data_IF_689123375574
#
_entry.id   IF_689123375574
#
_cell.length_a   1.000
_cell.length_b   1.000
_cell.length_c   1.000
_cell.angle_alpha   90.00
_cell.angle_beta   90.00
_cell.angle_gamma   90.00
#
_symmetry.space_group_name_H-M   'P 1'
#
loop_
_entity.id
_entity.type
_entity.pdbx_description
1 polymer ?
#
# COMPACT_ATOMS: atom_id res chain seq x y z
N UNK A 1 -21.61 -17.98 -3.53
CA UNK A 1 -21.97 -16.80 -2.84
C UNK A 1 -21.56 -15.69 -4.64
N UNK A 2 -21.93 -14.78 -4.75
CA UNK A 2 -21.58 -14.30 -6.19
C UNK A 2 -20.89 -12.60 -5.59
N UNK A 3 -19.49 -12.87 -6.27
CA UNK A 3 -18.61 -12.36 -6.34
C UNK A 3 -19.39 -11.33 -7.38
N UNK A 4 -19.70 -9.94 -7.17
CA UNK A 4 -20.23 -8.96 -8.32
C UNK A 4 -19.06 -8.23 -8.93
N UNK A 5 -17.79 -8.10 -8.69
CA UNK A 5 -16.58 -7.28 -8.85
C UNK A 5 -16.01 -8.52 -9.83
N UNK A 6 -16.24 -8.33 -10.86
CA UNK A 6 -15.45 -8.99 -12.37
C UNK A 6 -14.16 -9.08 -12.11
N UNK A 7 -13.76 -8.09 -12.13
CA UNK A 7 -12.64 -6.94 -12.22
C UNK A 7 -11.59 -7.90 -11.52
N UNK A 8 -11.14 -8.06 -10.40
CA UNK A 8 -10.78 -9.00 -9.31
C UNK A 8 -10.23 -10.16 -9.50
N UNK A 9 -11.40 -10.74 -9.73
CA UNK A 9 -11.62 -12.61 -10.60
C UNK A 9 -10.77 -12.84 -11.78
N UNK A 10 -9.74 -11.39 -12.48
CA UNK A 10 -9.37 -12.06 -13.16
C UNK A 10 -7.68 -12.16 -12.89
N UNK A 11 -7.28 -11.84 -11.76
CA UNK A 11 -5.93 -11.61 -10.90
C UNK A 11 -6.01 -13.18 -10.55
N UNK A 12 -4.94 -13.71 -11.21
CA UNK A 12 -4.74 -15.48 -10.65
C UNK A 12 -3.96 -15.31 -9.71
N UNK A 13 -5.11 -15.66 -8.43
CA UNK A 13 -4.45 -15.60 -7.36
C UNK A 13 -4.61 -16.48 -5.90
N UNK A 14 -4.32 -16.65 -5.29
CA UNK A 14 -4.91 -17.64 -3.94
C UNK A 14 -5.69 -16.53 -2.89
N UNK A 15 -7.11 -16.39 -2.87
CA UNK A 15 -7.81 -15.38 -2.32
C UNK A 15 -8.06 -16.02 -1.14
N UNK A 16 -8.24 -14.95 -0.15
CA UNK A 16 -8.50 -15.09 1.18
C UNK A 16 -9.77 -13.83 1.48
N UNK A 17 -10.57 -14.22 1.36
CA UNK A 17 -12.33 -13.16 1.13
C UNK A 17 -12.19 -13.41 3.40
N UNK A 18 -12.18 -12.21 3.58
CA UNK A 18 -11.68 -11.80 5.66
C UNK A 18 -13.60 -11.32 5.75
N UNK A 19 -13.77 -11.02 4.54
CA UNK A 19 -15.25 -10.79 5.34
C UNK A 19 -16.17 -11.48 5.41
N UNK A 20 -16.13 -12.72 4.96
CA UNK A 20 -16.92 -13.86 5.26
C UNK A 20 -16.63 -14.79 6.17
N UNK A 21 -15.79 -14.47 7.30
CA UNK A 21 -15.38 -15.28 8.41
C UNK A 21 -16.08 -14.67 9.65
N UNK A 22 -17.10 -15.64 9.97
CA UNK A 22 -18.06 -15.80 11.23
C UNK A 22 -16.46 -16.67 11.84
N UNK A 23 -15.62 -16.83 11.76
CA UNK A 23 -14.55 -17.83 12.34
C UNK A 23 -14.17 -18.06 14.03
N UNK A 24 -14.57 -18.71 14.64
CA UNK A 24 -14.10 -19.34 15.82
C UNK A 24 -13.23 -20.40 15.71
N UNK A 25 -12.30 -20.84 14.47
CA UNK A 25 -10.92 -21.60 14.68
C UNK A 25 -10.13 -21.31 13.99
N UNK A 26 -9.36 -22.26 14.28
CA UNK A 26 -7.48 -21.99 13.45
C UNK A 26 -7.93 -22.99 12.29
N UNK A 27 -7.57 -22.59 11.19
CA UNK A 27 -7.41 -23.35 9.81
C UNK A 27 -5.98 -23.27 9.29
N UNK A 28 -6.17 -24.30 8.54
CA UNK A 28 -4.82 -24.43 7.66
C UNK A 28 -5.00 -24.54 6.15
N UNK A 29 -4.48 -23.84 5.09
CA UNK A 29 -5.00 -24.09 3.70
C UNK A 29 -3.37 -24.34 3.18
N UNK A 30 -3.84 -25.15 2.75
CA UNK A 30 -2.50 -25.81 1.46
C UNK A 30 -2.07 -25.13 0.21
N UNK A 31 -1.17 -23.98 0.42
CA UNK A 31 -1.12 -23.75 -1.15
C UNK A 31 0.13 -23.92 -1.62
N UNK A 32 0.73 -24.54 -3.08
CA UNK A 32 1.53 -25.02 -3.32
C UNK A 32 2.41 -25.59 -2.93
N UNK A 33 2.22 -27.13 -1.79
CA UNK A 33 2.56 -27.59 -0.83
C UNK A 33 3.30 -26.82 0.53
N UNK A 34 2.74 -25.65 0.62
CA UNK A 34 2.92 -24.77 1.89
C UNK A 34 1.64 -24.74 2.54
N UNK A 35 1.61 -25.54 3.93
CA UNK A 35 0.78 -25.21 4.70
C UNK A 35 0.60 -23.89 5.31
N UNK A 36 -0.35 -22.99 5.03
CA UNK A 36 -0.32 -21.63 5.85
C UNK A 36 -1.71 -21.78 6.86
N UNK A 37 -0.96 -21.63 7.58
CA UNK A 37 -1.97 -21.09 9.15
C UNK A 37 -2.72 -20.03 9.23
N UNK A 38 -3.79 -20.03 9.35
CA UNK A 38 -4.72 -18.77 9.32
C UNK A 38 -5.97 -18.61 10.60
N UNK A 39 -5.52 -17.99 12.06
CA UNK A 39 -6.14 -17.75 13.30
C UNK A 39 -7.03 -16.71 13.37
N UNK A 40 -8.28 -16.74 13.71
CA UNK A 40 -8.83 -15.77 14.35
C UNK A 40 -8.77 -15.60 15.89
N UNK A 41 -7.95 -14.65 16.41
CA UNK A 41 -7.56 -14.44 17.73
C UNK A 41 -8.49 -13.64 18.61
N UNK A 42 -8.84 -13.80 19.43
CA UNK A 42 -10.00 -13.03 20.15
C UNK A 42 -9.05 -11.88 21.11
N UNK A 43 -9.25 -10.59 20.79
CA UNK A 43 -8.82 -10.02 21.71
C UNK A 43 -9.52 -10.18 23.51
N UNK A 44 -10.36 -10.44 23.59
CA UNK A 44 -10.81 -10.97 25.09
C UNK A 44 -10.01 -11.93 25.59
N UNK A 45 -9.43 -12.85 25.04
CA UNK A 45 -8.80 -14.01 25.53
C UNK A 45 -6.62 -14.01 25.90
N UNK A 46 -6.33 -13.26 25.03
CA UNK A 46 -4.79 -13.43 25.03
C UNK A 46 -4.14 -12.11 25.52
N UNK A 47 -2.93 -11.41 25.78
CA UNK A 47 -2.36 -10.69 26.12
C UNK A 47 -1.79 -10.39 24.43
N UNK A 48 -2.80 -9.90 23.61
CA UNK A 48 -2.22 -8.88 22.48
C UNK A 48 -1.32 -7.92 22.86
N UNK A 49 0.18 -8.40 22.15
CA UNK A 49 1.12 -7.38 22.42
C UNK A 49 0.72 -6.05 21.27
N UNK A 50 -0.20 -5.65 21.50
CA UNK A 50 -0.48 -4.41 20.63
C UNK A 50 0.48 -3.35 20.46
N UNK A 51 1.20 -3.16 19.27
CA UNK A 51 2.22 -2.03 19.26
C UNK A 51 1.27 -0.81 18.57
N UNK A 52 1.03 -0.13 20.06
CA UNK A 52 0.11 1.31 19.99
C UNK A 52 1.20 2.73 20.20
N UNK A 53 1.72 2.68 19.27
CA UNK A 53 2.70 3.90 19.29
C UNK A 53 2.44 5.11 18.31
N UNK A 54 0.50 5.39 17.82
CA UNK A 54 -0.09 5.88 16.75
C UNK A 54 -1.64 6.04 17.80
N UNK A 55 -2.23 7.45 17.32
CA UNK A 55 -3.54 7.68 17.83
C UNK A 55 -4.22 6.68 16.88
N UNK A 56 -3.81 6.27 15.72
CA UNK A 56 -4.93 5.54 14.92
C UNK A 56 -4.37 3.52 14.79
N UNK A 57 -3.79 3.36 15.43
CA UNK A 57 -3.53 2.11 15.83
C UNK A 57 -3.81 2.41 17.68
N UNK A 58 -4.29 2.90 18.26
CA UNK A 58 -5.08 3.13 19.59
C UNK A 58 -6.26 2.80 19.14
N UNK A 59 -6.88 3.63 18.26
CA UNK A 59 -8.64 3.95 18.25
C UNK A 59 -8.56 1.82 17.61
N UNK A 60 -7.92 1.81 16.44
CA UNK A 60 -8.42 0.34 15.92
C UNK A 60 -8.20 -0.73 17.23
N UNK A 61 -7.04 -0.61 18.01
CA UNK A 61 -7.07 -1.98 18.86
C UNK A 61 -8.11 -1.65 19.91
N UNK A 62 -9.27 -0.27 20.59
CA UNK A 62 -10.32 -0.17 21.27
C UNK A 62 -11.56 -0.70 20.58
N UNK A 63 -11.54 -0.69 19.00
CA UNK A 63 -12.72 -0.63 18.44
C UNK A 63 -12.77 -2.45 18.03
N UNK A 64 -11.85 -3.15 17.64
CA UNK A 64 -11.35 -4.17 17.49
C UNK A 64 -11.91 -5.31 18.24
N UNK A 65 -12.75 -6.67 17.94
CA UNK A 65 -12.90 -7.78 18.32
C UNK A 65 -12.10 -8.99 18.19
N UNK A 66 -11.49 -8.83 16.93
CA UNK A 66 -10.80 -10.22 16.48
C UNK A 66 -10.12 -9.73 15.71
N UNK A 67 -8.95 -10.71 15.74
CA UNK A 67 -7.51 -10.21 14.80
C UNK A 67 -7.15 -11.34 14.34
N UNK A 68 -7.14 -10.99 12.89
CA UNK A 68 -6.60 -12.42 11.76
C UNK A 68 -5.25 -12.53 12.03
N UNK A 69 -4.50 -13.40 12.01
CA UNK A 69 -3.05 -14.04 11.66
C UNK A 69 -3.21 -14.68 11.26
N UNK A 70 -2.22 -14.53 10.18
CA UNK A 70 -1.57 -15.57 8.98
C UNK A 70 -0.36 -16.01 8.93
N UNK A 71 -0.08 -17.11 9.05
CA UNK A 71 1.57 -17.56 9.60
C UNK A 71 2.39 -18.50 8.50
N UNK A 72 2.93 -18.11 7.84
CA UNK A 72 3.44 -18.98 6.55
C UNK A 72 4.84 -19.03 7.11
N UNK A 73 5.03 -20.84 7.18
CA UNK A 73 6.28 -21.17 7.70
C UNK A 73 7.85 -21.13 6.62
N UNK A 74 8.91 -21.20 7.36
CA UNK A 74 9.79 -21.06 6.61
C UNK A 74 10.24 -21.98 5.62
N UNK A 75 10.87 -21.31 4.95
CA UNK A 75 11.54 -21.91 3.92
C UNK A 75 10.20 -22.40 2.57
N UNK A 76 9.11 -21.51 2.49
CA UNK A 76 8.18 -21.03 1.88
C UNK A 76 8.22 -20.37 0.70
N UNK A 77 8.06 -20.94 -0.69
CA UNK A 77 8.04 -20.45 -1.84
C UNK A 77 6.89 -20.59 -2.82
N UNK A 78 5.94 -19.64 -3.00
CA UNK A 78 4.67 -19.36 -3.51
C UNK A 78 4.44 -18.35 -4.48
N UNK A 79 4.51 -19.17 -5.48
CA UNK A 79 4.39 -18.52 -6.91
C UNK A 79 3.60 -17.39 -7.59
N UNK A 80 2.28 -18.14 -6.84
CA UNK A 80 1.14 -17.62 -7.15
C UNK A 80 0.62 -17.18 -5.83
N UNK A 81 0.15 -15.17 -6.22
CA UNK A 81 0.32 -14.69 -4.89
C UNK A 81 -0.91 -14.96 -3.61
N UNK A 82 -0.72 -14.67 -2.37
CA UNK A 82 -2.15 -15.11 -1.79
C UNK A 82 -2.25 -13.60 -1.64
N UNK A 83 -3.92 -13.51 -1.95
CA UNK A 83 -4.54 -12.65 -2.05
C UNK A 83 -5.37 -12.07 -0.74
N UNK A 84 -5.71 -11.06 -0.33
CA UNK A 84 -6.06 -10.95 0.80
C UNK A 84 -7.49 -9.81 0.51
N UNK A 85 -8.85 -10.08 0.03
CA UNK A 85 -9.66 -8.93 0.20
C UNK A 85 -10.56 -8.86 1.07
N UNK A 86 -10.33 -7.51 1.18
CA UNK A 86 -11.51 -6.62 2.28
C UNK A 86 -13.15 -6.02 1.41
N UNK A 87 -13.84 -7.13 1.91
CA UNK A 87 -15.24 -6.55 1.17
C UNK A 87 -16.20 -6.63 2.37
N UNK A 88 -16.49 -4.79 2.87
CA UNK A 88 -17.86 -4.75 3.39
C UNK A 88 -18.99 -5.41 3.13
N UNK A 89 -19.82 -6.26 4.09
CA UNK A 89 -21.15 -6.24 3.85
C UNK A 89 -21.94 -5.36 5.18
N UNK A 90 -21.97 -3.94 5.26
CA UNK A 90 -22.75 -4.05 6.66
C UNK A 90 -23.79 -4.20 6.67
N UNK A 91 -23.96 -4.58 7.82
CA UNK A 91 -25.08 -4.73 8.50
C UNK A 91 -25.54 -3.98 8.57
N UNK A 92 -27.31 -3.53 7.99
CA UNK A 92 -27.42 -2.18 8.75
C UNK A 92 -27.77 -1.72 9.22
N UNK A 93 -26.99 -0.66 9.63
CA UNK A 93 -26.58 0.35 10.77
C UNK A 93 -25.53 0.28 10.73
N UNK A 94 -24.27 -0.23 10.45
CA UNK A 94 -22.89 -0.09 10.61
C UNK A 94 -22.20 0.75 9.67
N UNK A 95 -21.77 2.10 10.62
CA UNK A 95 -20.83 3.34 9.57
C UNK A 95 -19.52 2.93 9.84
N UNK A 96 -18.94 1.57 10.52
CA UNK A 96 -17.03 1.71 10.32
C UNK A 96 -17.27 0.27 10.18
N UNK A 97 -16.03 -0.20 9.99
CA UNK A 97 -14.83 -1.35 9.88
C UNK A 97 -13.81 -1.13 10.32
N UNK A 98 -13.47 -1.40 11.59
CA UNK A 98 -11.93 -1.74 12.09
C UNK A 98 -11.82 -3.01 12.15
N UNK A 99 -10.42 -3.16 11.13
CA UNK A 99 -10.02 -4.44 10.53
C UNK A 99 -8.28 -3.98 11.13
N UNK A 100 -8.17 -5.79 11.85
CA UNK A 100 -6.42 -5.76 11.99
C UNK A 100 -6.35 -7.24 11.48
N UNK A 101 -4.93 -6.91 11.21
CA UNK A 101 -4.54 -8.28 9.99
C UNK A 101 -2.54 -8.15 11.05
N UNK A 102 -2.46 -9.58 11.18
CA UNK A 102 -1.33 -9.69 11.49
C UNK A 102 -0.53 -10.96 10.60
N UNK A 103 0.69 -10.67 10.11
CA UNK A 103 1.18 -11.50 8.83
C UNK A 103 2.62 -11.94 8.90
N UNK A 104 3.18 -13.29 9.86
CA UNK A 104 4.33 -13.53 10.17
C UNK A 104 4.97 -14.78 8.98
N UNK A 105 6.06 -14.29 8.24
CA UNK A 105 6.53 -14.77 7.42
C UNK A 105 7.96 -15.47 7.82
N UNK A 106 7.94 -16.68 7.90
CA UNK A 106 8.98 -17.53 8.55
C UNK A 106 10.10 -17.55 7.87
N UNK A 107 11.23 -17.09 7.89
CA UNK A 107 13.35 -17.69 7.45
C UNK A 107 12.89 -18.29 5.68
N UNK A 108 14.11 -17.54 5.25
CA UNK A 108 14.22 -18.16 3.47
C UNK A 108 13.05 -18.19 2.96
N UNK A 109 12.02 -17.20 2.76
CA UNK A 109 10.70 -17.51 2.15
C UNK A 109 10.59 -16.57 1.38
N UNK A 110 9.88 -16.75 0.17
CA UNK A 110 9.57 -15.87 -1.28
C UNK A 110 8.16 -15.66 -1.38
N UNK A 111 7.70 -14.52 -1.27
CA UNK A 111 5.87 -14.62 -1.33
C UNK A 111 5.92 -13.28 -1.71
N UNK A 112 4.76 -13.37 -2.60
CA UNK A 112 3.81 -12.56 -2.89
C UNK A 112 2.39 -12.56 -2.38
N UNK A 113 2.08 -11.20 -1.90
CA UNK A 113 1.21 -10.79 -0.62
C UNK A 113 0.35 -9.86 -1.88
N UNK A 114 -0.92 -9.81 -2.19
CA UNK A 114 -2.13 -8.63 -2.37
C UNK A 114 -3.28 -8.37 -1.37
N UNK A 115 -3.18 -7.41 -1.13
CA UNK A 115 -4.13 -6.73 -0.61
C UNK A 115 -5.08 -6.15 -0.73
N UNK A 116 -6.40 -6.19 -1.26
CA UNK A 116 -7.20 -4.88 -2.14
C UNK A 116 -8.27 -4.96 -0.76
N UNK A 117 -8.64 -3.54 -0.94
CA UNK A 117 -9.58 -2.30 -0.25
C UNK A 117 -10.57 -2.56 -1.01
N UNK A 118 -11.65 -2.74 -1.22
CA UNK A 118 -12.60 -2.44 -2.19
C UNK A 118 -14.07 -2.24 -1.23
N UNK A 119 -15.34 -1.70 -2.19
CA UNK A 119 -16.58 -1.67 -1.92
C UNK A 119 -17.63 -1.02 -2.61
N UNK A 120 -18.62 -1.54 -2.47
CA UNK A 120 -19.97 -1.53 -3.83
C UNK A 120 -20.80 -0.58 -2.80
N UNK A 121 -20.85 -0.21 -1.45
CA UNK A 121 -21.64 0.27 -0.55
C UNK A 121 -21.49 2.14 -1.39
N UNK A 122 -23.19 2.73 -1.39
CA UNK A 122 -23.14 3.80 -1.57
C UNK A 122 -22.90 4.97 -1.09
N UNK A 123 -23.37 4.61 0.35
CA UNK A 123 -23.68 5.12 1.73
C UNK A 123 -22.20 5.80 2.42
N UNK A 124 -22.07 6.79 3.15
CA UNK A 124 -21.02 7.51 3.79
C UNK A 124 -20.54 5.95 4.60
N UNK A 125 -19.19 5.71 4.57
CA UNK A 125 -18.35 4.77 5.55
C UNK A 125 -17.51 4.73 5.78
N UNK A 126 -16.62 4.52 6.96
CA UNK A 126 -15.57 4.80 7.52
C UNK A 126 -14.92 3.58 7.59
N UNK A 127 -13.79 3.28 7.52
CA UNK A 127 -12.82 2.23 7.26
C UNK A 127 -11.37 2.66 7.90
N UNK A 128 -11.39 1.67 9.48
CA UNK A 128 -9.77 1.76 10.00
C UNK A 128 -9.39 0.52 10.11
N UNK A 129 -7.86 0.28 9.31
CA UNK A 129 -7.07 -0.44 8.73
C UNK A 129 -6.09 -0.93 9.84
N UNK A 130 -5.83 -1.74 10.01
CA UNK A 130 -4.40 -1.89 10.70
C UNK A 130 -3.35 -3.53 10.13
N UNK A 131 -2.53 -3.45 9.51
CA UNK A 131 -1.70 -4.65 8.85
C UNK A 131 -0.52 -4.81 9.31
N UNK A 132 -0.03 -5.70 10.03
CA UNK A 132 1.44 -5.96 10.94
C UNK A 132 1.80 -6.89 9.86
N UNK A 133 3.09 -6.60 9.40
CA UNK A 133 3.99 -7.82 8.85
C UNK A 133 5.50 -7.77 9.32
N UNK A 134 5.26 -9.08 9.44
CA UNK A 134 7.21 -9.32 10.01
C UNK A 134 7.70 -10.96 9.43
N UNK A 135 8.78 -9.98 8.87
CA UNK A 135 9.52 -11.04 7.65
C UNK A 135 11.05 -11.58 8.45
N UNK A 136 10.79 -12.48 8.41
CA UNK A 136 12.19 -13.13 9.04
C UNK A 136 13.18 -13.15 8.36
N UNK A 137 15.09 -13.87 8.58
CA UNK A 137 15.55 -13.52 8.20
C UNK A 137 15.84 -13.95 6.58
N UNK A 138 16.70 -13.45 5.99
CA UNK A 138 16.70 -13.71 4.01
C UNK A 138 15.26 -14.24 3.60
N UNK A 139 14.26 -13.64 3.93
CA UNK A 139 12.46 -13.96 3.13
C UNK A 139 12.53 -12.65 1.82
N UNK A 140 12.24 -12.86 1.02
CA UNK A 140 11.71 -11.67 -0.17
C UNK A 140 10.03 -11.52 0.47
N UNK A 141 9.52 -10.54 0.03
CA UNK A 141 8.27 -10.39 -0.27
C UNK A 141 8.24 -8.91 -0.82
N UNK A 142 7.15 -9.52 -1.84
CA UNK A 142 6.54 -8.78 -3.14
C UNK A 142 4.89 -8.66 -2.20
N UNK A 143 4.69 -6.78 -2.66
CA UNK A 143 3.31 -6.63 -1.41
C UNK A 143 2.85 -5.92 -2.02
N UNK A 144 1.70 -6.06 -2.79
CA UNK A 144 0.84 -5.04 -3.17
C UNK A 144 -0.37 -4.61 -2.58
N UNK A 145 -0.82 -3.27 -1.95
CA UNK A 145 -1.70 -2.96 -1.44
C UNK A 145 -2.62 -2.18 -2.68
N UNK A 146 -4.05 -2.17 -2.72
CA UNK A 146 -5.08 -1.41 -3.40
C UNK A 146 -6.30 -1.38 -2.67
N UNK A 147 -6.29 0.17 -2.57
CA UNK A 147 -7.13 0.90 -2.06
C UNK A 147 -8.66 1.20 -2.90
N UNK A 148 -9.79 0.84 -3.52
CA UNK A 148 -10.70 1.47 -4.46
C UNK A 148 -12.02 1.92 -3.97
N UNK A 149 -11.58 2.59 -2.95
CA UNK A 149 -13.15 2.15 -2.15
C UNK A 149 -14.21 3.44 -3.02
N UNK A 150 -15.10 3.54 -2.65
CA UNK A 150 -15.93 4.93 -3.18
C UNK A 150 -16.07 5.88 -2.64
N UNK A 151 -16.14 7.07 -3.52
CA UNK A 151 -15.82 8.17 -3.54
C UNK A 151 -16.44 8.73 -2.20
N UNK A 152 -17.33 8.20 -1.37
CA UNK A 152 -18.48 8.44 -0.46
C UNK A 152 -17.69 8.04 1.04
N UNK A 153 -16.74 6.92 0.67
CA UNK A 153 -16.24 6.18 1.95
C UNK A 153 -14.64 7.06 2.44
N UNK A 154 -14.74 7.07 3.71
CA UNK A 154 -13.47 7.55 4.86
C UNK A 154 -12.33 6.70 4.79
N UNK A 155 -10.90 6.40 4.64
CA UNK A 155 -10.35 4.98 5.18
C UNK A 155 -9.16 5.62 5.76
N UNK A 156 -9.13 5.24 6.76
CA UNK A 156 -7.26 5.77 7.60
C UNK A 156 -6.90 4.21 7.45
N UNK A 157 -5.57 3.70 7.29
CA UNK A 157 -4.57 2.53 7.36
C UNK A 157 -3.45 2.45 7.85
N UNK A 158 -2.99 1.93 8.72
CA UNK A 158 -1.56 1.49 8.76
C UNK A 158 -1.25 0.63 8.50
N UNK A 159 -0.01 0.48 7.98
CA UNK A 159 0.95 -0.79 7.71
C UNK A 159 2.29 -0.85 8.11
N UNK A 160 2.25 -1.52 9.57
CA UNK A 160 4.28 -1.66 10.03
C UNK A 160 4.58 -2.77 9.72
N UNK A 161 5.47 -2.96 9.12
CA UNK A 161 6.45 -3.63 8.48
C UNK A 161 8.00 -4.02 9.29
N UNK A 162 8.53 -4.94 9.44
CA UNK A 162 9.48 -5.37 10.33
C UNK A 162 10.17 -6.27 9.65
N UNK A 163 11.53 -5.48 9.06
CA UNK A 163 12.45 -6.44 8.67
C UNK A 163 13.89 -7.11 9.37
N UNK A 164 13.75 -8.57 9.15
CA UNK A 164 15.07 -9.63 10.13
C UNK A 164 16.44 -9.12 9.06
N UNK A 165 17.24 -9.69 9.93
CA UNK A 165 18.35 -9.87 8.67
C UNK A 165 18.58 -10.04 7.53
N UNK A 166 19.64 -9.43 6.41
CA UNK A 166 19.05 -9.52 5.00
C UNK A 166 16.92 -9.89 4.35
N UNK A 167 16.35 -9.64 5.38
CA UNK A 167 14.84 -9.69 4.39
C UNK A 167 14.73 -8.65 3.63
N UNK A 168 14.15 -8.50 2.88
CA UNK A 168 13.68 -7.51 1.68
C UNK A 168 12.00 -7.68 1.90
N UNK A 169 11.46 -6.05 1.27
CA UNK A 169 10.09 -6.21 0.92
C UNK A 169 10.14 -5.22 -0.17
N UNK A 170 9.58 -5.32 -1.50
CA UNK A 170 9.11 -4.20 -2.43
C UNK A 170 7.62 -4.73 -2.17
N UNK A 171 7.34 -3.03 -1.35
CA UNK A 171 6.03 -2.73 -0.83
C UNK A 171 5.31 -1.48 -1.88
N UNK A 172 4.19 -1.89 -2.83
CA UNK A 172 3.51 -1.22 -3.60
C UNK A 172 1.82 -0.73 -3.07
N UNK A 173 1.71 0.57 -3.10
CA UNK A 173 1.01 1.45 -2.39
C UNK A 173 -0.15 1.88 -3.71
N UNK A 174 -1.11 1.17 -4.19
CA UNK A 174 -1.99 2.22 -5.10
C UNK A 174 -3.31 2.97 -4.51
N UNK A 175 -3.46 3.79 -4.45
CA UNK A 175 -4.62 4.57 -3.64
C UNK A 175 -5.50 5.65 -4.56
N UNK A 176 -6.25 5.12 -4.68
CA UNK A 176 -7.24 5.39 -6.45
C UNK A 176 -8.70 5.83 -5.31
N UNK A 177 -8.91 5.47 -4.47
CA UNK A 177 -10.35 5.73 -4.05
C UNK A 177 -10.49 6.76 -2.99
N UNK A 178 -12.06 6.64 -2.40
CA UNK A 178 -12.27 7.32 -1.01
C UNK A 178 -12.27 8.78 -1.13
N UNK A 179 -12.92 9.71 -0.25
CA UNK A 179 -13.66 10.89 0.12
C UNK A 179 -12.88 11.08 0.21
N UNK A 180 -11.76 10.55 1.79
CA UNK A 180 -10.39 11.24 1.96
C UNK A 180 -9.98 9.41 2.62
N UNK A 181 -8.92 9.62 2.20
CA UNK A 181 -7.94 8.38 2.07
C UNK A 181 -6.87 9.11 2.59
N UNK A 182 -5.89 8.54 3.93
CA UNK A 182 -5.25 8.30 4.59
C UNK A 182 -4.32 6.54 4.61
N UNK A 183 -3.13 6.75 4.41
CA UNK A 183 -2.00 5.96 4.35
C UNK A 183 -0.97 5.84 5.07
N UNK A 184 -0.68 5.53 6.14
CA UNK A 184 0.50 5.39 6.91
C UNK A 184 1.29 4.46 6.70
N UNK A 185 2.55 4.01 6.14
CA UNK A 185 3.18 2.62 6.13
C UNK A 185 4.54 3.04 6.75
N UNK A 186 4.77 2.45 7.70
CA UNK A 186 6.20 2.30 8.31
C UNK A 186 6.92 0.93 8.05
N UNK A 187 7.80 1.04 7.87
CA UNK A 187 8.73 -0.04 7.51
C UNK A 187 10.02 0.03 8.32
N UNK A 188 10.12 -0.89 9.44
CA UNK A 188 11.59 -1.07 10.23
C UNK A 188 12.86 -2.05 9.75
N UNK A 189 13.92 -1.43 9.15
CA UNK A 189 14.85 -1.95 9.14
C UNK A 189 15.62 -2.46 10.22
N UNK A 190 15.27 -3.65 10.88
CA UNK A 190 15.51 -4.37 12.10
C UNK A 190 17.01 -4.83 12.31
N UNK A 191 17.54 -5.28 11.21
CA UNK A 191 18.76 -6.05 11.55
C UNK A 191 19.52 -5.77 10.21
N UNK A 192 20.84 -6.15 10.25
CA UNK A 192 21.83 -5.64 9.21
C UNK A 192 21.33 -6.65 7.54
N UNK A 193 21.64 -5.79 6.52
CA UNK A 193 21.58 -6.06 5.35
C UNK A 193 19.88 -5.74 5.03
N UNK A 194 18.95 -5.12 5.70
CA UNK A 194 17.38 -5.47 5.23
C UNK A 194 17.16 -4.54 4.60
N UNK A 195 16.45 -4.71 3.37
CA UNK A 195 16.34 -3.72 2.28
C UNK A 195 14.84 -3.81 2.21
N UNK A 196 14.33 -2.29 1.60
CA UNK A 196 13.01 -2.01 1.57
C UNK A 196 12.90 -1.11 0.19
N UNK A 197 11.94 -1.02 -0.70
CA UNK A 197 11.47 -0.12 -1.47
C UNK A 197 9.68 -0.23 -1.73
N UNK A 198 9.42 1.22 -1.44
CA UNK A 198 8.06 1.34 -0.72
C UNK A 198 7.81 2.38 -2.48
N UNK A 199 7.26 2.19 -2.94
CA UNK A 199 6.24 2.57 -3.76
C UNK A 199 4.74 2.83 -4.16
N UNK A 200 4.44 4.18 -4.75
CA UNK A 200 3.17 4.37 -4.71
C UNK A 200 2.78 5.30 -5.75
N UNK A 201 1.33 4.93 -6.01
CA UNK A 201 0.47 6.36 -6.80
C UNK A 201 -0.72 6.51 -6.10
N UNK A 202 -0.75 7.62 -6.20
CA UNK A 202 -2.26 8.02 -6.02
C UNK A 202 -3.11 8.77 -7.00
N UNK A 203 -3.88 8.48 -7.34
CA UNK A 203 -4.81 9.26 -8.16
C UNK A 203 -6.02 10.12 -7.36
N UNK A 204 -5.81 11.37 -7.49
CA UNK A 204 -6.88 12.30 -6.48
C UNK A 204 -7.70 12.53 -7.78
N UNK A 205 -9.05 12.15 -7.78
CA UNK A 205 -10.40 12.66 -8.43
C UNK A 205 -11.10 14.13 -7.63
N UNK A 206 -11.92 14.80 -8.22
CA UNK A 206 -11.92 16.02 -7.89
C UNK A 206 -12.91 16.14 -6.41
N UNK A 207 -12.42 16.76 -5.87
CA UNK A 207 -13.00 17.15 -4.03
C UNK A 207 -12.53 15.78 -3.07
N UNK A 208 -11.69 15.21 -4.03
CA UNK A 208 -10.86 14.10 -2.57
C UNK A 208 -9.97 14.77 -1.96
N UNK A 209 -9.81 13.70 -0.49
CA UNK A 209 -8.19 14.21 0.12
C UNK A 209 -7.61 12.90 -0.29
N UNK A 210 -6.41 12.75 -0.44
CA UNK A 210 -5.39 11.55 -0.31
C UNK A 210 -3.95 11.76 0.36
N UNK A 211 -3.58 11.08 1.33
CA UNK A 211 -2.81 11.14 2.21
C UNK A 211 -1.79 10.51 2.25
N UNK A 212 -0.72 10.66 2.12
CA UNK A 212 0.23 9.05 2.62
C UNK A 212 1.31 9.69 3.61
N UNK A 213 1.76 8.63 4.23
CA UNK A 213 2.89 9.09 5.11
C UNK A 213 3.63 7.65 5.43
N UNK A 214 4.73 7.75 4.87
CA UNK A 214 5.61 6.84 4.35
C UNK A 214 6.99 7.09 5.67
N UNK A 215 7.09 5.78 6.49
CA UNK A 215 8.16 5.95 7.05
C UNK A 215 9.19 4.92 6.95
N UNK A 216 10.51 4.95 6.80
CA UNK A 216 11.69 4.41 6.81
C UNK A 216 12.31 4.28 7.34
N UNK A 217 12.73 3.28 8.91
CA UNK A 217 13.55 3.30 10.33
C UNK A 217 14.34 2.42 9.41
N UNK A 218 15.97 2.93 9.88
CA UNK A 218 17.05 2.29 9.28
C UNK A 218 17.73 2.22 11.00
N UNK A 219 17.11 0.49 11.67
CA UNK A 219 18.01 0.89 13.21
C UNK A 219 19.47 -0.22 13.14
N UNK A 220 19.85 -0.87 12.05
CA UNK A 220 21.05 -1.42 12.11
C UNK A 220 22.45 -1.23 10.45
N UNK A 221 23.35 -1.65 10.34
CA UNK A 221 24.07 -1.60 9.41
C UNK A 221 24.01 -2.19 8.07
N UNK A 222 24.00 -1.36 6.54
CA UNK A 222 23.79 -1.73 5.72
C UNK A 222 22.62 -1.88 5.28
N UNK A 223 21.34 -1.40 5.76
CA UNK A 223 20.14 -1.50 5.36
C UNK A 223 20.06 -0.73 4.23
N UNK A 224 19.07 -0.77 3.27
CA UNK A 224 19.22 0.27 2.05
C UNK A 224 17.10 0.37 2.29
N UNK A 225 16.60 1.57 1.80
CA UNK A 225 15.19 2.01 1.83
C UNK A 225 15.05 3.16 0.19
N UNK A 226 14.23 2.76 -0.17
CA UNK A 226 13.45 4.12 -1.45
C UNK A 226 12.31 3.74 -1.10
N UNK A 227 11.74 4.76 -1.70
CA UNK A 227 10.48 5.89 -1.64
C UNK A 227 10.55 6.12 -2.99
N UNK A 228 9.20 5.88 -3.61
CA UNK A 228 9.09 6.56 -5.02
C UNK A 228 7.43 6.62 -5.18
N UNK A 229 7.11 7.43 -5.01
CA UNK A 229 5.60 8.09 -5.13
C UNK A 229 5.35 8.97 -6.22
N UNK A 230 4.24 8.84 -7.04
CA UNK A 230 3.39 9.34 -8.11
C UNK A 230 2.43 9.45 -7.71
N UNK A 231 1.97 10.93 -7.82
CA UNK A 231 0.55 11.97 -7.47
C UNK A 231 0.12 12.12 -9.08
N UNK A 232 -0.98 12.29 -9.18
CA UNK A 232 -1.95 12.72 -10.17
C UNK A 232 -3.03 13.31 -9.22
N UNK A 233 -3.06 14.68 -9.97
CA UNK A 233 -4.00 15.45 -8.62
C UNK A 233 -5.38 16.18 -9.52
N UNK A 234 -6.48 16.08 -9.69
CA UNK A 234 -7.65 16.29 -10.03
C UNK A 234 -7.96 17.90 -9.64
N UNK A 235 -8.89 18.13 -10.06
CA UNK A 235 -9.43 19.18 -9.81
C UNK A 235 -10.10 19.42 -8.47
N UNK A 236 -9.85 20.40 -7.76
CA UNK A 236 -10.29 20.95 -6.04
C UNK A 236 -9.59 19.41 -5.56
N UNK A 237 -9.10 18.64 -6.13
CA UNK A 237 -8.25 17.59 -5.17
C UNK A 237 -7.14 18.06 -4.44
N UNK A 238 -6.61 17.47 -3.35
CA UNK A 238 -5.60 18.01 -2.33
C UNK A 238 -4.65 16.55 -2.00
N UNK A 239 -3.65 16.60 -2.12
CA UNK A 239 -3.17 15.51 -1.34
C UNK A 239 -1.67 16.04 -0.70
N UNK A 240 -1.56 15.29 0.12
CA UNK A 240 -0.45 14.99 1.28
C UNK A 240 0.40 13.99 0.57
N UNK A 241 1.83 14.25 1.04
CA UNK A 241 3.39 13.07 0.97
C UNK A 241 4.41 13.78 2.18
N UNK A 242 4.23 12.90 3.04
CA UNK A 242 4.67 13.03 4.04
C UNK A 242 6.09 12.04 4.05
N UNK A 243 7.31 12.02 3.38
CA UNK A 243 8.05 10.48 3.32
C UNK A 243 9.36 10.99 4.61
N UNK A 244 9.39 10.15 5.56
CA UNK A 244 10.66 10.22 6.28
C UNK A 244 11.83 8.78 6.31
N UNK A 245 12.73 9.27 6.38
CA UNK A 245 14.15 8.48 6.37
C UNK A 245 15.02 8.72 7.88
N UNK A 246 14.74 7.89 9.10
CA UNK A 246 15.16 8.09 9.93
C UNK A 246 16.42 7.23 10.01
N UNK A 247 17.63 7.78 10.07
CA UNK A 247 19.11 6.36 9.93
C UNK A 247 19.30 7.02 11.12
N UNK A 248 19.63 5.53 12.12
CA UNK A 248 19.90 5.62 13.49
C UNK A 248 21.13 5.24 14.09
N UNK A 249 21.62 5.58 14.94
CA UNK A 249 23.88 5.50 15.08
C UNK A 249 24.07 4.20 14.86
N UNK A 250 23.13 3.54 14.99
CA UNK A 250 23.53 2.03 14.52
C UNK A 250 23.84 1.58 12.91
N UNK A 251 23.20 2.41 12.67
CA UNK A 251 23.05 2.24 10.55
C UNK A 251 24.09 2.33 9.83
N UNK A 252 25.40 2.47 10.09
CA UNK A 252 26.31 2.61 9.17
C UNK A 252 26.42 2.07 7.96
N UNK A 253 26.74 3.05 6.77
CA UNK A 253 26.51 1.79 5.66
C UNK A 253 25.17 2.08 5.27
N UNK A 254 24.28 2.69 5.69
CA UNK A 254 22.66 2.78 5.08
C UNK A 254 22.81 3.59 3.63
N UNK A 255 21.83 3.03 3.16
CA UNK A 255 21.43 3.90 1.63
C UNK A 255 20.12 4.35 1.76
N UNK A 256 19.45 5.24 1.68
CA UNK A 256 17.98 6.56 1.88
C UNK A 256 17.53 7.28 0.77
N UNK A 257 17.08 6.75 -0.15
CA UNK A 257 16.67 7.48 -1.36
C UNK A 257 14.77 7.39 -0.98
N UNK A 258 14.88 8.78 -1.27
CA UNK A 258 13.11 9.65 -1.37
C UNK A 258 12.81 10.52 -2.76
N UNK A 259 11.73 10.24 -3.18
CA UNK A 259 11.26 10.67 -4.68
C UNK A 259 9.52 10.93 -4.60
N UNK A 260 9.40 11.90 -4.78
CA UNK A 260 8.10 12.27 -4.66
C UNK A 260 7.66 12.92 -6.08
N UNK A 261 6.97 12.29 -7.08
CA UNK A 261 6.75 13.51 -8.50
C UNK A 261 5.34 13.18 -8.67
N UNK A 262 4.31 14.82 -8.57
CA UNK A 262 3.19 15.40 -8.87
C UNK A 262 3.05 15.91 -10.15
N UNK A 263 1.94 15.66 -11.23
CA UNK A 263 0.99 16.51 -11.63
C UNK A 263 -0.15 17.14 -11.56
N UNK A 264 -0.51 18.20 -11.33
CA UNK A 264 -1.30 19.32 -10.68
C UNK A 264 -2.14 18.98 -12.25
N UNK A 265 -3.10 18.53 -12.75
CA UNK A 265 -4.11 19.05 -13.76
C UNK A 265 -5.08 19.96 -14.01
N UNK A 266 -5.28 20.68 -13.19
CA UNK A 266 -6.24 22.36 -12.59
C UNK A 266 -5.33 22.75 -11.57
N UNK A 267 -5.91 24.43 -11.73
CA UNK A 267 -5.76 25.31 -11.36
C UNK A 267 -5.78 25.06 -9.89
N UNK A 268 -6.87 24.69 -9.31
CA UNK A 268 -7.59 24.44 -8.41
C UNK A 268 -7.08 22.98 -7.56
N UNK A 269 -6.04 22.07 -8.28
CA UNK A 269 -5.41 21.26 -7.23
C UNK A 269 -4.32 21.50 -6.63
N UNK A 270 -3.97 20.50 -5.37
CA UNK A 270 -2.99 21.02 -4.47
C UNK A 270 -2.38 20.09 -4.30
N UNK A 271 -1.04 19.93 -3.95
CA UNK A 271 -0.34 19.02 -2.94
C UNK A 271 0.28 19.78 -2.08
N UNK A 272 0.85 19.23 -0.63
CA UNK A 272 1.54 19.34 0.29
C UNK A 272 2.62 17.82 0.41
N UNK A 273 3.95 18.73 -0.38
CA UNK A 273 5.55 17.36 0.25
C UNK A 273 6.41 17.75 0.79
N UNK A 274 6.14 16.64 1.86
CA UNK A 274 7.64 17.23 3.17
C UNK A 274 8.73 15.76 2.46
N UNK A 275 9.43 15.62 2.48
CA UNK A 275 10.21 14.31 2.53
C UNK A 275 11.65 14.68 3.38
N UNK A 276 11.09 14.19 4.48
CA UNK A 276 11.96 14.19 5.59
C UNK A 276 13.61 13.70 5.64
N UNK A 277 14.78 13.69 6.43
CA UNK A 277 15.76 12.93 6.47
C UNK A 277 16.27 13.42 8.06
N UNK A 278 16.33 12.42 8.51
CA UNK A 278 16.90 12.17 9.97
C UNK A 278 17.96 11.92 10.66
N UNK A 279 18.79 11.99 10.20
CA UNK A 279 20.24 11.40 10.47
C UNK A 279 21.57 11.00 11.73
N UNK A 280 21.72 10.46 11.98
CA UNK A 280 22.56 10.32 13.29
C UNK A 280 23.85 9.54 13.13
N UNK A 281 24.18 9.48 11.65
CA UNK A 281 25.07 8.46 11.52
C UNK A 281 26.05 9.05 10.43
N UNK A 282 27.54 9.11 10.29
CA UNK A 282 28.35 9.41 9.32
C UNK A 282 28.29 9.06 8.03
N UNK A 283 28.39 7.94 7.87
CA UNK A 283 28.37 7.03 7.02
C UNK A 283 27.02 6.37 6.64
N UNK A 284 26.83 7.20 5.48
CA UNK A 284 25.40 7.00 5.01
C UNK A 284 25.66 7.80 3.23
N UNK A 285 24.42 6.73 2.58
CA UNK A 285 24.30 7.70 1.38
C UNK A 285 22.69 8.22 1.40
N UNK A 286 22.42 9.02 1.70
CA UNK A 286 20.51 9.64 1.36
C UNK A 286 20.59 10.98 0.50
N UNK A 287 19.58 10.84 -0.04
CA UNK A 287 18.82 11.55 -1.22
C UNK A 287 17.54 11.78 -1.18
N UNK A 288 16.95 12.91 -1.28
CA UNK A 288 15.82 13.26 -1.38
C UNK A 288 15.32 14.13 -2.46
N UNK A 289 13.63 13.96 -2.92
CA UNK A 289 13.25 15.28 -3.95
C UNK A 289 12.00 14.89 -4.30
N UNK A 290 11.69 15.83 -4.45
CA UNK A 290 10.12 16.32 -5.08
C UNK A 290 9.96 17.12 -6.24
N UNK A 291 9.14 17.18 -6.96
CA UNK A 291 8.51 17.51 -8.25
C UNK A 291 7.26 17.97 -7.68
N UNK A 292 6.79 18.97 -8.03
CA UNK A 292 5.43 19.34 -8.32
C UNK A 292 5.15 20.18 -9.80
N UNK A 293 4.21 19.61 -10.86
CA UNK A 293 4.47 20.62 -12.29
C UNK A 293 2.90 20.16 -12.55
N UNK A 294 2.92 20.34 -13.88
CA UNK A 294 1.51 20.37 -14.65
C UNK A 294 2.20 19.32 -16.09
N UNK A 295 1.02 19.06 -17.14
CA UNK A 295 1.60 18.42 -18.00
C UNK A 295 2.40 18.93 -18.84
N UNK A 296 3.63 18.66 -19.63
CA UNK A 296 4.43 19.17 -20.90
C UNK A 296 3.39 19.52 -21.41
N UNK A 297 3.30 20.54 -21.88
CA UNK A 297 2.56 21.65 -23.20
C UNK A 297 3.17 21.20 -24.15
N UNK A 298 4.61 21.25 -24.71
CA UNK A 298 4.84 21.03 -25.91
C UNK A 298 4.92 19.75 -26.25
N UNK A 299 4.60 18.64 -25.32
CA UNK A 299 4.66 17.46 -25.96
C UNK A 299 3.24 17.34 -26.44
N UNK A 300 2.26 17.71 -25.16
CA UNK A 300 0.65 18.38 -25.75
C UNK A 300 0.38 18.65 -27.44
N UNK A 301 1.41 19.62 -27.45
CA UNK A 301 1.00 20.49 -28.64
C UNK A 301 1.80 19.51 -29.93
N UNK A 302 2.77 18.41 -29.81
CA UNK A 302 3.66 17.51 -30.53
C UNK A 302 2.14 16.87 -30.59
N UNK A 303 2.00 15.84 -29.60
CA UNK A 303 0.70 15.24 -30.29
C UNK A 303 -0.47 15.88 -30.80
N UNK A 304 -0.83 16.92 -30.12
CA UNK A 304 -2.13 17.05 -30.88
C UNK A 304 -1.93 17.25 -32.86
N UNK A 305 -0.45 18.03 -32.94
CA UNK A 305 0.28 17.89 -34.20
C UNK A 305 -0.01 16.94 -35.23
N UNK A 306 0.08 15.93 -34.35
CA UNK A 306 -0.19 14.63 -34.93
C UNK A 306 -1.20 14.36 -35.31
N UNK A 307 -2.35 14.50 -35.09
CA UNK A 307 -3.93 14.42 -35.27
C UNK A 307 -4.41 13.65 -33.60
N UNK A 308 -4.14 13.50 -32.84
CA UNK A 308 -4.48 12.96 -31.50
C UNK A 308 -5.31 14.15 -30.87
N UNK A 309 -6.23 13.97 -30.42
CA UNK A 309 -7.05 14.79 -29.85
C UNK A 309 -6.78 14.79 -28.48
N UNK A 310 -7.18 16.23 -27.49
CA UNK A 310 -6.56 16.76 -26.95
C UNK A 310 -6.71 15.91 -25.51
N UNK A 311 -7.72 15.16 -25.24
CA UNK A 311 -8.57 14.03 -24.47
C UNK A 311 -7.18 12.79 -24.36
N UNK A 312 -7.62 12.32 -25.53
CA UNK A 312 -6.22 11.37 -25.59
C UNK A 312 -4.98 11.31 -25.80
N UNK A 313 -4.37 12.93 -25.73
CA UNK A 313 -3.11 13.45 -25.40
C UNK A 313 -3.08 13.11 -23.82
N UNK A 314 -3.56 14.04 -23.40
CA UNK A 314 -3.39 14.00 -22.04
C UNK A 314 -3.75 12.64 -20.92
N UNK A 315 -4.56 11.89 -21.58
CA UNK A 315 -4.25 10.11 -21.13
C UNK A 315 -3.11 9.86 -21.19
N UNK A 316 -2.41 9.77 -22.27
CA UNK A 316 -1.38 8.75 -22.34
C UNK A 316 -0.06 9.96 -21.95
N UNK A 317 -0.18 10.49 -21.80
CA UNK A 317 0.77 11.70 -20.67
C UNK A 317 1.00 11.01 -19.62
N UNK A 318 -0.40 11.00 -18.59
CA UNK A 318 -0.67 10.37 -17.24
C UNK A 318 -0.42 9.15 -17.33
N UNK A 319 -0.91 8.38 -18.07
CA UNK A 319 -0.29 6.91 -18.17
C UNK A 319 0.89 6.34 -18.25
N UNK A 320 1.67 7.39 -19.19
CA UNK A 320 3.46 7.16 -18.93
C UNK A 320 3.80 7.71 -18.08
N UNK A 321 3.58 8.78 -17.13
CA UNK A 321 4.00 8.71 -15.85
C UNK A 321 3.90 7.72 -14.64
N UNK A 322 2.34 7.51 -14.54
CA UNK A 322 1.91 6.30 -13.99
C UNK A 322 2.79 4.90 -13.57
N UNK A 323 2.83 4.67 -15.16
CA UNK A 323 3.58 3.50 -15.92
C UNK A 323 4.86 3.23 -14.85
N UNK A 324 5.65 3.93 -14.56
CA UNK A 324 7.34 4.26 -13.90
C UNK A 324 6.87 3.63 -12.98
N UNK A 325 6.17 3.72 -11.92
CA UNK A 325 5.81 3.24 -10.69
C UNK A 325 5.13 1.69 -10.93
N UNK A 326 4.33 1.43 -11.85
CA UNK A 326 3.44 0.39 -12.29
C UNK A 326 4.17 -0.58 -12.59
N UNK A 327 5.32 -0.40 -13.48
CA UNK A 327 6.64 -1.55 -13.81
C UNK A 327 7.16 -1.52 -12.65
N UNK A 328 7.36 -1.21 -11.30
CA UNK A 328 8.47 -2.12 -10.60
C UNK A 328 7.11 -3.06 -9.39
N UNK A 329 6.17 -3.05 -9.97
CA UNK A 329 5.32 -4.11 -9.55
C UNK A 329 5.35 -5.61 -9.61
N UNK A 330 6.14 -6.15 -9.24
CA UNK A 330 6.53 -7.71 -9.92
C UNK A 330 5.97 -8.94 -10.17
N UNK A 331 4.33 -8.81 -9.28
CA UNK A 331 3.47 -9.53 -9.00
C UNK A 331 2.60 -9.64 -10.95
N UNK A 332 3.10 -10.00 -11.45
CA UNK A 332 2.21 -10.24 -13.08
C UNK A 332 1.08 -10.47 -13.17
N UNK A 333 0.75 -11.56 -12.19
CA UNK A 333 -0.79 -11.72 -12.42
C UNK A 333 -1.83 -10.42 -12.19
N UNK A 334 -1.51 -9.08 -11.33
CA UNK A 334 -2.11 -7.75 -11.60
C UNK A 334 -1.96 -6.91 -12.36
N UNK A 335 -0.89 -6.91 -13.56
CA UNK A 335 -1.00 -6.06 -14.54
C UNK A 335 -1.84 -5.30 -15.06
N UNK A 336 -2.82 -6.77 -15.95
CA UNK A 336 -4.04 -6.12 -16.37
C UNK A 336 -5.14 -5.73 -16.00
N UNK A 337 -5.04 -6.05 -14.92
CA UNK A 337 -5.96 -5.59 -13.81
C UNK A 337 -5.76 -3.79 -13.11
N UNK A 338 -4.11 -3.86 -13.33
CA UNK A 338 -3.78 -2.70 -12.77
C UNK A 338 -4.15 -1.55 -13.76
N UNK A 339 -3.61 -1.98 -14.87
CA UNK A 339 -3.88 -1.23 -16.58
C UNK A 339 -5.48 -0.74 -16.75
N UNK A 340 -6.34 -1.53 -16.62
CA UNK A 340 -7.55 -1.75 -16.50
C UNK A 340 -7.84 -0.17 -15.56
N UNK A 341 -7.47 -0.70 -14.35
CA UNK A 341 -7.92 -0.18 -13.35
C UNK A 341 -8.03 1.47 -13.15
N UNK A 342 -6.49 1.73 -13.61
CA UNK A 342 -5.75 3.04 -13.60
C UNK A 342 -6.21 3.77 -14.77
N UNK A 343 -7.03 2.92 -15.88
CA UNK A 343 -7.28 3.53 -17.10
C UNK A 343 -8.74 4.10 -17.13
N UNK A 344 -9.31 3.36 -16.37
CA UNK A 344 -10.61 3.55 -15.79
C UNK A 344 -11.06 4.63 -14.81
N UNK A 345 -9.74 5.02 -13.89
CA UNK A 345 -9.75 5.93 -13.16
C UNK A 345 -9.49 7.53 -13.89
N UNK A 346 -8.27 7.34 -14.79
CA UNK A 346 -7.71 8.24 -15.28
C UNK A 346 -8.85 8.99 -16.41
N UNK A 347 -9.96 8.23 -17.55
CA UNK A 347 -11.14 8.15 -17.67
C UNK A 347 -12.04 9.58 -17.00
N UNK A 348 -11.94 9.65 -15.97
CA UNK A 348 -12.77 10.37 -14.46
C UNK A 348 -12.01 11.51 -14.24
N UNK A 349 -10.93 11.90 -14.67
CA UNK A 349 -9.86 12.82 -14.38
C UNK A 349 -9.75 14.04 -15.35
#
# INVERSE_FOLDING_TARGET
SNFSSTAVNEIDAHWINLSAFSLKSEFSINVEDVDISISLLSTSNENFDIQINDPISCLNALLIKDVIKITIPKNSSIEKPLGIIWTNSPKQNDFCSNLRCVVDIGENSNINLINIFQNEISEEYFINSVMEIDIEKNSNVEYLKIQNFNANHHSIDRCLVNLDTNASINFNNIDIGSKLSRSDVEVNLNQKGARASVNGVYLCEENQHIDNHIWSNHFSELTTSTQNFYGIIGKKGHCVFNGKALINEKASGAEANQYNHNILLDDDASIDTKPELEIYTDDVKCSHGSTVGQLDENALYYMRSRGIDLKTAKTMLISAFVQKILSLIKIKSTQNYLDQLITTKLAKL
#
